data_IF_499066745415
#
_entry.id   IF_499066745415
#
_cell.length_a   1.000
_cell.length_b   1.000
_cell.length_c   1.000
_cell.angle_alpha   90.00
_cell.angle_beta   90.00
_cell.angle_gamma   90.00
#
_symmetry.space_group_name_H-M   'P 1'
#
loop_
_entity.id
_entity.type
_entity.pdbx_description
1 polymer ?
#
# COMPACT_ATOMS: atom_id res chain seq x y z
N UNK A 1 10.03 -9.67 30.74
CA UNK A 1 9.65 -8.52 31.20
C UNK A 1 9.99 -7.73 29.66
N UNK A 2 8.97 -7.33 29.21
CA UNK A 2 9.04 -6.78 27.84
C UNK A 2 8.53 -5.53 28.20
N UNK A 3 9.85 -4.45 27.48
CA UNK A 3 9.30 -3.10 27.93
C UNK A 3 8.40 -2.54 26.78
N UNK A 4 7.52 -2.00 26.87
CA UNK A 4 6.72 -0.84 26.00
C UNK A 4 6.88 0.33 25.88
N UNK A 5 7.87 0.54 25.00
CA UNK A 5 8.18 1.69 25.31
C UNK A 5 7.12 2.75 24.57
N UNK A 6 6.27 3.78 25.37
CA UNK A 6 5.52 4.57 24.31
C UNK A 6 6.30 5.79 23.12
N UNK A 7 5.60 5.08 21.80
CA UNK A 7 5.96 5.76 20.85
C UNK A 7 5.02 7.00 21.06
N UNK A 8 5.22 8.53 20.91
CA UNK A 8 4.48 9.19 20.67
C UNK A 8 4.18 9.44 19.04
N UNK A 9 3.03 10.12 18.55
CA UNK A 9 2.29 10.57 17.77
C UNK A 9 3.30 11.34 16.64
N UNK A 10 4.45 11.04 15.85
CA UNK A 10 5.35 12.16 15.19
C UNK A 10 4.12 12.93 14.64
N UNK A 11 3.53 14.58 14.92
CA UNK A 11 2.77 14.91 13.79
C UNK A 11 3.09 15.45 12.80
N UNK A 12 2.22 15.73 11.77
CA UNK A 12 2.13 16.23 10.64
C UNK A 12 3.20 17.08 9.79
N UNK A 13 3.48 17.63 11.31
CA UNK A 13 4.52 19.45 11.52
C UNK A 13 6.04 18.39 10.90
N UNK A 14 6.28 17.32 11.38
CA UNK A 14 7.46 16.89 11.32
C UNK A 14 8.63 16.64 10.02
N UNK A 15 7.00 16.06 9.27
CA UNK A 15 7.30 15.85 7.77
C UNK A 15 7.74 16.83 6.95
N UNK A 16 6.93 17.57 7.51
CA UNK A 16 7.04 18.89 6.30
C UNK A 16 8.74 19.47 6.48
N UNK A 17 9.31 19.79 7.80
CA UNK A 17 10.61 20.61 7.75
C UNK A 17 11.86 19.35 7.12
N UNK A 18 11.34 17.82 7.30
CA UNK A 18 12.41 16.96 7.39
C UNK A 18 12.63 16.91 5.35
N UNK A 19 11.64 16.58 4.51
CA UNK A 19 11.26 16.87 3.76
C UNK A 19 11.90 18.04 2.88
N UNK A 20 11.83 19.22 3.21
CA UNK A 20 12.32 20.62 2.56
C UNK A 20 13.82 20.76 2.46
N UNK A 21 14.63 19.71 2.87
CA UNK A 21 15.43 19.54 3.07
C UNK A 21 16.55 19.08 1.33
N UNK A 22 15.59 17.83 0.55
CA UNK A 22 16.02 17.24 -0.83
C UNK A 22 15.83 18.42 -1.75
N UNK A 23 16.75 18.39 -2.32
CA UNK A 23 16.70 19.00 -3.98
C UNK A 23 16.82 18.25 -4.88
N UNK A 24 15.71 17.94 -5.39
CA UNK A 24 15.70 16.59 -6.63
C UNK A 24 16.79 17.57 -7.84
N UNK A 25 17.75 16.71 -8.00
CA UNK A 25 18.21 17.45 -9.28
C UNK A 25 17.18 17.01 -11.04
N UNK A 26 16.96 18.35 -11.34
CA UNK A 26 16.36 18.10 -12.60
C UNK A 26 17.19 18.43 -13.74
N UNK A 27 16.16 17.77 -14.70
CA UNK A 27 17.41 17.66 -15.99
C UNK A 27 17.66 15.95 -16.38
N UNK A 28 17.07 14.91 -16.00
CA UNK A 28 17.02 13.28 -16.24
C UNK A 28 15.70 12.99 -17.04
N UNK A 29 15.82 12.15 -18.53
CA UNK A 29 14.66 11.34 -18.92
C UNK A 29 13.52 11.26 -17.88
N UNK A 30 12.31 11.17 -18.58
CA UNK A 30 11.21 10.74 -17.26
C UNK A 30 11.40 9.29 -16.99
N UNK A 31 11.78 8.32 -15.79
CA UNK A 31 11.77 7.88 -15.04
C UNK A 31 10.51 7.10 -14.79
N UNK A 32 10.08 5.65 -15.30
CA UNK A 32 8.86 4.90 -14.70
C UNK A 32 9.34 4.19 -13.09
N UNK A 33 8.94 4.34 -12.56
CA UNK A 33 9.24 3.23 -11.24
C UNK A 33 8.33 2.32 -10.58
N UNK A 34 8.49 1.18 -10.27
CA UNK A 34 7.47 0.05 -10.36
C UNK A 34 7.58 0.26 -8.44
N UNK A 35 6.79 -0.59 -8.09
CA UNK A 35 6.57 -0.52 -6.28
C UNK A 35 5.30 -1.60 -5.75
N UNK A 36 6.18 -2.37 -4.95
CA UNK A 36 5.96 -3.56 -4.37
C UNK A 36 5.17 -2.67 -3.13
N UNK A 37 3.72 -2.53 -2.74
CA UNK A 37 3.26 -1.79 -1.61
C UNK A 37 2.57 -2.75 -0.99
N UNK A 38 3.06 -3.00 0.18
CA UNK A 38 2.45 -3.68 1.66
C UNK A 38 1.43 -2.54 2.30
N UNK A 39 0.36 -3.06 2.76
CA UNK A 39 -0.86 -1.98 3.70
C UNK A 39 -1.13 -3.23 4.43
N UNK A 40 -1.62 -2.55 5.86
CA UNK A 40 -2.67 -2.69 6.54
C UNK A 40 -3.96 -1.65 6.44
N UNK A 41 -4.90 -1.76 5.39
CA UNK A 41 -5.95 -1.22 5.23
C UNK A 41 -6.95 -0.73 6.16
N UNK A 42 -6.69 -1.07 7.50
CA UNK A 42 -7.69 -1.19 8.66
C UNK A 42 -8.11 0.49 8.86
N UNK A 43 -7.43 1.51 8.36
CA UNK A 43 -7.53 2.91 9.21
C UNK A 43 -7.25 3.63 8.02
N UNK A 44 -7.52 3.32 6.51
CA UNK A 44 -7.47 3.86 5.18
C UNK A 44 -9.22 3.52 4.89
N UNK A 45 -9.90 4.55 3.76
CA UNK A 45 -10.75 4.94 3.07
C UNK A 45 -10.64 4.13 2.11
N UNK A 46 -9.93 3.11 1.51
CA UNK A 46 -9.26 2.27 0.68
C UNK A 46 -7.65 2.53 0.18
N UNK A 47 -7.75 1.99 -1.41
CA UNK A 47 -6.48 2.50 -2.26
C UNK A 47 -6.60 3.85 -3.09
N UNK A 48 -7.76 4.01 -3.55
CA UNK A 48 -7.75 5.00 -4.54
C UNK A 48 -7.97 6.55 -4.07
N UNK A 49 -7.50 7.30 -4.22
CA UNK A 49 -7.80 9.34 -3.94
C UNK A 49 -9.51 9.22 -3.85
N UNK A 50 -9.58 10.00 -2.79
CA UNK A 50 -11.13 10.60 -3.67
C UNK A 50 -10.88 11.68 -2.97
N UNK A 51 -12.13 12.67 -3.46
CA UNK A 51 -11.87 13.95 -3.59
C UNK A 51 -12.59 14.54 -1.88
N UNK A 52 -12.94 13.85 -1.11
CA UNK A 52 -14.04 14.24 0.21
C UNK A 52 -12.88 13.41 1.52
N UNK A 53 -12.36 12.86 1.40
CA UNK A 53 -10.61 12.46 1.98
C UNK A 53 -9.35 12.08 1.57
N UNK A 54 -8.25 12.64 2.54
CA UNK A 54 -6.77 12.09 2.00
C UNK A 54 -6.54 10.81 2.86
N UNK A 55 -7.20 10.52 3.25
CA UNK A 55 -6.79 8.99 3.86
C UNK A 55 -7.07 7.52 3.28
N UNK A 56 -6.64 7.82 1.92
CA UNK A 56 -6.40 6.68 1.14
C UNK A 56 -4.64 6.48 1.05
N UNK A 57 -4.61 4.83 0.62
CA UNK A 57 -2.91 4.47 0.47
C UNK A 57 -2.62 5.64 -0.80
N UNK A 58 -3.27 5.84 -1.71
CA UNK A 58 -2.22 6.51 -3.10
C UNK A 58 -2.11 8.01 -2.63
N UNK A 59 -3.19 8.20 -2.12
CA UNK A 59 -3.16 9.84 -1.34
C UNK A 59 -1.63 10.29 -0.54
N UNK A 60 -1.68 9.11 0.37
CA UNK A 60 -0.50 9.22 1.36
C UNK A 60 1.07 8.79 0.72
N UNK A 61 0.91 8.02 -0.35
CA UNK A 61 2.64 7.62 -1.06
C UNK A 61 2.64 9.00 -2.02
N UNK A 62 1.67 9.38 -2.70
CA UNK A 62 1.54 10.85 -3.81
C UNK A 62 1.99 11.33 -3.09
N UNK A 63 1.42 12.29 -1.88
CA UNK A 63 2.10 13.25 -1.32
C UNK A 63 3.28 13.67 -0.23
N UNK A 64 3.67 12.33 -0.17
CA UNK A 64 5.40 11.85 -0.11
C UNK A 64 6.34 12.71 -1.70
N UNK A 65 5.97 11.75 -2.33
CA UNK A 65 6.52 11.68 -3.75
C UNK A 65 6.60 12.98 -4.23
N UNK A 66 5.36 14.04 -4.30
CA UNK A 66 4.91 15.31 -4.76
C UNK A 66 5.94 16.14 -3.93
N UNK A 67 5.92 15.87 -2.83
CA UNK A 67 7.16 16.73 -2.05
C UNK A 67 8.80 16.21 -1.81
N UNK A 68 8.90 14.95 -2.32
CA UNK A 68 10.64 14.34 -2.85
C UNK A 68 10.72 15.00 -4.40
N UNK A 69 9.88 15.00 -5.16
CA UNK A 69 10.08 15.55 -6.47
C UNK A 69 10.04 17.07 -6.61
N UNK A 70 9.04 17.26 -6.44
CA UNK A 70 8.66 18.84 -6.45
C UNK A 70 7.70 18.67 -7.72
N UNK A 71 7.27 17.40 -7.99
CA UNK A 71 6.42 17.59 -9.23
C UNK A 71 5.06 16.96 -8.92
N UNK A 72 3.95 17.00 -9.18
CA UNK A 72 2.67 16.11 -9.22
C UNK A 72 2.36 14.84 -9.68
N UNK A 73 2.99 13.86 -8.92
CA UNK A 73 2.82 12.39 -9.19
C UNK A 73 1.24 11.82 -8.82
N UNK A 74 1.57 11.41 -10.16
CA UNK A 74 0.22 10.17 -10.08
C UNK A 74 0.73 9.13 -9.82
N UNK A 75 0.58 8.06 -8.99
CA UNK A 75 0.41 6.81 -8.74
C UNK A 75 -0.57 5.91 -9.27
N UNK A 76 -0.36 4.59 -10.11
CA UNK A 76 -1.35 3.76 -10.65
C UNK A 76 -1.18 2.42 -9.79
N UNK A 77 -2.15 1.89 -9.21
CA UNK A 77 -2.25 0.39 -8.96
C UNK A 77 -2.72 -0.26 -9.22
N UNK A 78 -2.34 -1.19 -9.50
CA UNK A 78 -2.47 -2.87 -10.33
C UNK A 78 -4.06 -3.30 -9.75
N UNK A 79 -4.77 -2.73 -9.14
CA UNK A 79 -6.18 -2.59 -8.55
C UNK A 79 -6.27 -1.67 -7.35
N UNK A 80 -7.93 -1.62 -7.77
CA UNK A 80 -8.00 -0.77 -6.44
C UNK A 80 -8.61 -1.75 -5.01
N UNK A 81 -8.69 -1.31 -3.65
CA UNK A 81 -9.38 -2.11 -2.58
C UNK A 81 -9.94 -1.13 -2.11
N UNK A 82 -11.13 -1.37 -1.47
CA UNK A 82 -12.23 -0.74 -0.62
C UNK A 82 -11.38 -0.33 0.81
N UNK A 83 -12.16 0.50 1.16
CA UNK A 83 -11.96 0.63 2.39
C UNK A 83 -11.74 -0.58 3.69
N UNK A 84 -10.54 -0.60 4.41
CA UNK A 84 -10.25 -1.46 5.65
C UNK A 84 -9.86 -3.36 4.49
N UNK A 85 -9.37 -3.36 3.92
CA UNK A 85 -8.73 -4.61 2.93
C UNK A 85 -7.19 -3.96 2.94
N UNK A 86 -6.85 -4.79 3.11
CA UNK A 86 -5.00 -5.37 3.43
C UNK A 86 -4.53 -5.75 1.80
N UNK A 87 -3.19 -5.22 1.94
CA UNK A 87 -2.42 -6.27 0.24
C UNK A 87 -1.06 -6.50 1.23
N UNK A 88 -0.40 -7.49 1.11
CA UNK A 88 0.39 -7.75 1.58
C UNK A 88 2.37 -7.49 0.17
N UNK A 89 1.23 -7.30 -1.79
CA UNK A 89 1.97 -7.14 -2.48
C UNK A 89 1.21 -6.36 -3.41
N UNK A 90 0.67 -5.33 -3.18
CA UNK A 90 0.40 -4.60 -4.42
C UNK A 90 1.17 -4.00 -5.18
N UNK A 91 1.29 -3.76 -6.59
CA UNK A 91 2.41 -3.54 -7.38
C UNK A 91 1.36 -2.43 -7.69
N UNK A 92 2.33 -1.16 -7.63
CA UNK A 92 1.90 0.39 -8.21
C UNK A 92 3.20 0.90 -9.22
N UNK A 93 3.09 1.74 -9.84
CA UNK A 93 3.46 2.38 -10.79
C UNK A 93 3.85 4.01 -10.99
N UNK A 94 4.52 4.93 -10.85
CA UNK A 94 4.75 6.50 -10.82
C UNK A 94 5.55 6.79 -11.77
N UNK A 95 5.66 8.17 -12.64
CA UNK A 95 6.68 8.63 -13.23
C UNK A 95 7.06 10.09 -12.74
N UNK A 96 8.28 10.40 -13.24
CA UNK A 96 9.46 11.31 -12.50
C UNK A 96 10.38 11.49 -13.44
N UNK A 97 10.22 12.99 -13.34
CA UNK A 97 11.63 13.62 -14.12
C UNK A 97 12.60 13.58 -13.18
N UNK A 98 12.44 13.75 -11.68
CA UNK A 98 13.67 13.96 -10.83
C UNK A 98 14.79 12.74 -10.96
N UNK A 99 15.95 12.61 -10.65
CA UNK A 99 17.25 11.82 -11.25
C UNK A 99 16.94 11.23 -9.78
N UNK A 100 15.78 9.73 -9.44
CA UNK A 100 16.25 9.28 -8.16
C UNK A 100 16.81 7.67 -8.46
N UNK A 101 17.50 7.09 -7.15
CA UNK A 101 18.11 5.65 -7.33
C UNK A 101 16.90 5.32 -6.99
N UNK A 102 16.39 3.95 -6.94
CA UNK A 102 15.62 2.90 -6.38
C UNK A 102 15.45 2.85 -4.68
N UNK A 103 17.04 2.86 -4.45
CA UNK A 103 17.19 2.73 -2.80
C UNK A 103 16.11 4.02 -2.30
N UNK A 104 16.59 5.30 -2.81
CA UNK A 104 16.42 6.56 -2.59
C UNK A 104 14.85 6.26 -2.43
N UNK A 105 13.91 6.20 -3.37
CA UNK A 105 12.44 5.91 -3.34
C UNK A 105 11.71 5.26 -2.32
N UNK A 106 12.52 4.08 -2.32
CA UNK A 106 11.89 3.06 -1.14
C UNK A 106 12.36 3.67 0.10
N UNK A 107 13.92 4.14 0.23
CA UNK A 107 13.75 4.10 1.48
C UNK A 107 13.28 5.59 2.71
N UNK A 108 12.89 6.79 1.32
CA UNK A 108 12.51 7.95 1.87
C UNK A 108 11.08 7.94 1.78
N UNK A 109 10.34 7.00 1.09
CA UNK A 109 9.25 6.63 1.19
C UNK A 109 8.66 5.83 2.61
N UNK A 110 9.54 4.76 2.93
CA UNK A 110 9.30 4.01 3.91
C UNK A 110 9.50 5.13 5.60
N UNK A 111 10.75 5.73 4.95
CA UNK A 111 10.71 7.00 6.44
C UNK A 111 9.23 7.82 7.19
N UNK A 112 8.87 8.34 6.11
CA UNK A 112 7.89 9.00 6.03
C UNK A 112 6.21 8.48 6.04
N UNK A 113 6.48 7.21 5.58
CA UNK A 113 4.85 6.50 5.59
C UNK A 113 4.52 6.21 7.01
N UNK A 114 3.33 6.53 7.17
CA UNK A 114 2.58 5.53 8.45
C UNK A 114 3.10 3.74 8.85
N UNK A 115 3.64 3.52 9.45
CA UNK A 115 3.60 2.46 9.66
C UNK A 115 2.72 1.48 9.08
N UNK A 116 1.35 1.73 8.86
CA UNK A 116 0.78 0.83 7.80
C UNK A 116 0.52 0.67 6.66
N UNK A 117 1.67 1.20 6.50
CA UNK A 117 2.27 1.29 4.62
C UNK A 117 3.75 1.32 4.51
N UNK A 118 3.35 0.12 3.29
CA UNK A 118 5.61 -0.63 3.44
C UNK A 118 5.61 -0.40 1.94
N UNK A 119 6.75 0.09 1.01
CA UNK A 119 7.08 -0.49 -0.33
C UNK A 119 8.46 -1.17 0.73
N UNK A 120 7.99 -2.14 -0.41
CA UNK A 120 8.94 -3.64 -0.32
C UNK A 120 9.96 -3.59 -1.40
N UNK A 121 9.31 -2.96 -2.05
CA UNK A 121 10.94 -2.99 -2.69
C UNK A 121 10.31 -2.02 -4.24
N UNK A 122 11.35 -1.21 -5.19
CA UNK A 122 11.06 -0.02 -5.77
C UNK A 122 11.93 -0.61 -6.92
N UNK A 123 11.79 -0.47 -8.12
CA UNK A 123 12.72 -0.51 -8.87
C UNK A 123 12.21 0.02 -10.59
N UNK A 124 13.53 0.52 -11.22
CA UNK A 124 13.34 1.20 -12.67
C UNK A 124 12.16 0.34 -13.65
N UNK A 125 11.70 0.80 -14.33
CA UNK A 125 11.22 -0.23 -15.24
C UNK A 125 10.99 0.80 -16.77
N UNK A 126 10.47 -0.20 -17.66
CA UNK A 126 10.17 -0.17 -18.80
C UNK A 126 9.18 1.46 -18.66
N UNK A 127 8.92 2.38 -19.88
CA UNK A 127 8.25 3.68 -19.86
C UNK A 127 7.26 3.43 -20.25
N UNK A 128 6.62 1.96 -20.81
CA UNK A 128 5.36 1.86 -20.95
C UNK A 128 4.55 1.14 -20.13
N UNK A 129 5.28 0.16 -18.89
CA UNK A 129 4.66 -0.30 -18.19
C UNK A 129 4.13 0.55 -17.63
N UNK A 130 2.52 -0.48 -16.84
CA UNK A 130 1.43 0.45 -15.78
C UNK A 130 0.74 -0.99 -15.98
N UNK A 131 0.58 -0.77 -14.03
CA UNK A 131 0.78 -1.41 -13.15
C UNK A 131 -0.82 -2.48 -12.75
N UNK A 132 -1.58 -1.10 -13.48
CA UNK A 132 -2.74 -2.02 -14.05
C UNK A 132 -2.98 -3.06 -15.28
N UNK A 133 -2.10 -2.60 -16.37
CA UNK A 133 -2.67 -2.67 -17.76
C UNK A 133 -1.65 -3.78 -17.66
N UNK A 134 -0.82 -4.01 -17.51
CA UNK A 134 0.43 -5.08 -17.29
C UNK A 134 -0.23 -5.89 -16.51
N UNK A 135 -1.01 -5.82 -15.62
CA UNK A 135 -1.16 -7.31 -14.41
C UNK A 135 -1.86 -8.07 -15.38
N UNK A 136 -0.88 -9.77 -15.10
CA UNK A 136 -1.44 -10.97 -15.64
C UNK A 136 -2.21 -11.67 -14.39
N UNK A 137 -2.48 -10.96 -13.51
CA UNK A 137 -3.63 -11.83 -12.43
C UNK A 137 -3.85 -10.81 -11.15
N UNK A 138 -4.66 -11.17 -10.15
CA UNK A 138 -4.66 -10.43 -8.62
C UNK A 138 -5.03 -11.94 -8.14
N UNK A 139 -4.54 -12.16 -6.86
CA UNK A 139 -4.52 -13.21 -5.44
C UNK A 139 -5.48 -12.79 -4.84
N UNK A 140 -6.60 -12.94 -3.95
CA UNK A 140 -7.35 -12.65 -3.14
C UNK A 140 -7.44 -13.54 -2.33
N UNK A 141 -7.32 -13.60 -1.21
CA UNK A 141 -7.34 -14.24 0.06
C UNK A 141 -8.10 -13.74 1.38
N UNK A 142 -9.50 -14.12 1.41
CA UNK A 142 -10.19 -14.13 2.81
C UNK A 142 -9.92 -15.37 4.04
N UNK A 143 -9.56 -14.50 4.85
CA UNK A 143 -9.42 -15.64 6.07
C UNK A 143 -10.60 -15.80 7.01
N UNK A 144 -10.69 -17.15 7.60
CA UNK A 144 -12.06 -17.07 8.10
C UNK A 144 -11.66 -17.86 9.36
N UNK A 145 -12.34 -17.20 10.40
CA UNK A 145 -12.33 -17.88 11.72
C UNK A 145 -13.44 -18.34 12.19
N UNK A 146 -13.68 -19.88 12.55
CA UNK A 146 -14.30 -21.06 12.86
C UNK A 146 -13.98 -21.21 14.05
N UNK A 147 -13.33 -21.01 14.88
CA UNK A 147 -13.04 -21.71 16.40
C UNK A 147 -14.24 -21.51 17.17
N UNK A 148 -13.70 -21.94 18.10
CA UNK A 148 -14.44 -22.45 19.09
C UNK A 148 -14.39 -20.92 20.24
N UNK A 149 -13.48 -20.37 20.22
CA UNK A 149 -12.75 -19.23 20.58
C UNK A 149 -12.07 -18.10 19.78
N UNK A 150 -12.79 -16.71 19.82
CA UNK A 150 -12.05 -16.17 18.93
C UNK A 150 -10.43 -15.48 19.36
N UNK A 151 -9.46 -15.52 18.05
CA UNK A 151 -8.27 -15.36 17.62
C UNK A 151 -8.16 -13.50 18.14
N UNK A 152 -7.63 -13.24 19.29
CA UNK A 152 -8.08 -11.60 19.87
C UNK A 152 -6.77 -10.77 18.84
N UNK A 153 -5.72 -11.66 18.56
CA UNK A 153 -4.89 -10.42 17.84
C UNK A 153 -4.79 -10.53 16.53
N UNK A 154 -5.06 -11.84 15.80
CA UNK A 154 -5.53 -11.80 14.29
C UNK A 154 -6.71 -11.49 14.07
N UNK A 155 -7.95 -11.06 15.01
CA UNK A 155 -9.01 -10.47 14.28
C UNK A 155 -9.57 -9.25 13.23
N UNK A 156 -8.16 -8.61 13.43
CA UNK A 156 -8.81 -7.68 12.21
C UNK A 156 -8.25 -7.90 10.43
N UNK A 157 -7.83 -9.55 10.44
CA UNK A 157 -7.61 -9.90 9.47
C UNK A 157 -7.78 -10.99 9.21
N UNK A 158 -9.24 -11.59 9.72
CA UNK A 158 -10.17 -12.64 9.47
C UNK A 158 -11.66 -12.15 9.78
N UNK A 159 -12.54 -12.69 9.16
CA UNK A 159 -13.89 -12.93 9.70
C UNK A 159 -14.14 -13.98 10.23
N UNK A 160 -14.73 -13.29 11.69
CA UNK A 160 -15.61 -14.92 11.89
C UNK A 160 -17.05 -15.00 11.86
N UNK A 161 -16.98 -16.26 11.74
CA UNK A 161 -17.85 -16.86 11.56
C UNK A 161 -18.64 -17.64 12.62
N UNK A 162 -19.64 -17.60 12.94
CA UNK A 162 -20.18 -18.06 14.74
C UNK A 162 -21.35 -18.94 14.03
N UNK A 163 -21.90 -19.66 13.09
CA UNK A 163 -22.79 -20.64 12.11
C UNK A 163 -21.75 -21.54 12.26
N UNK A 164 -22.52 -23.04 11.68
CA UNK A 164 -21.94 -24.26 11.41
C UNK A 164 -21.98 -23.46 9.92
N UNK A 165 -20.95 -23.98 8.91
CA UNK A 165 -20.69 -23.93 7.65
C UNK A 165 -20.49 -25.42 7.15
N UNK A 166 -20.85 -25.80 5.93
CA UNK A 166 -20.38 -26.55 5.39
C UNK A 166 -18.89 -26.53 4.22
N UNK A 167 -17.99 -26.36 5.20
CA UNK A 167 -16.85 -26.49 4.61
C UNK A 167 -16.49 -27.17 2.97
N UNK A 168 -17.07 -28.20 3.13
CA UNK A 168 -17.07 -29.18 1.90
C UNK A 168 -17.64 -28.28 0.97
N UNK A 169 -18.93 -27.90 0.90
CA UNK A 169 -19.50 -27.61 0.14
C UNK A 169 -18.74 -26.01 -0.33
N UNK A 170 -18.35 -25.24 0.28
CA UNK A 170 -17.55 -24.12 0.64
C UNK A 170 -16.32 -24.18 -0.64
N UNK A 171 -15.74 -25.72 -0.46
CA UNK A 171 -14.47 -26.10 -1.29
C UNK A 171 -14.95 -26.39 -2.88
N UNK A 172 -16.52 -27.01 -3.20
CA UNK A 172 -16.89 -27.67 -4.66
C UNK A 172 -17.18 -26.04 -5.07
N UNK A 173 -18.07 -24.80 -4.15
CA UNK A 173 -18.34 -24.24 -4.99
C UNK A 173 -17.08 -22.94 -5.54
N UNK A 174 -16.04 -22.97 -4.21
CA UNK A 174 -14.90 -22.33 -4.83
C UNK A 174 -14.12 -22.93 -6.17
N UNK A 175 -14.55 -24.08 -6.82
CA UNK A 175 -13.74 -24.70 -7.71
C UNK A 175 -14.43 -23.88 -8.84
N UNK A 176 -15.84 -23.69 -9.27
CA UNK A 176 -16.39 -22.85 -10.22
C UNK A 176 -16.22 -21.48 -9.57
N UNK A 177 -15.62 -20.84 -9.42
CA UNK A 177 -15.00 -19.77 -8.84
C UNK A 177 -13.64 -19.09 -9.74
N UNK A 178 -13.01 -20.28 -9.56
CA UNK A 178 -11.06 -20.47 -10.27
C UNK A 178 -11.37 -20.25 -12.17
N UNK A 179 -11.64 -19.07 -12.79
CA UNK A 179 -11.37 -18.78 -13.66
C UNK A 179 -10.18 -18.56 -14.25
#
# INVERSE_FOLDING_TARGET
>A
MYFYGNFYLISDIMIDKAIEIYHPKYGGTMTNFKLTVQYDGTRFSGWQKQGNTDNTIQGKIENILNKMTGEEIEIHGSGRTDAGVHAIKQIANFKTNATLSELEVRDSLNKYLPLDIRILDAEKTDNRFHARLNAKGKHYRYTIDNGEVANVFERKYMTRLTENYDIEAMKKAAVHTMS
#
